data_IF_024369030901
#
_entry.id   IF_024369030901
#
_cell.length_a   1.000
_cell.length_b   1.000
_cell.length_c   1.000
_cell.angle_alpha   90.00
_cell.angle_beta   90.00
_cell.angle_gamma   90.00
#
_symmetry.space_group_name_H-M   'P 1'
#
loop_
_entity.id
_entity.type
_entity.pdbx_description
1 polymer ?
#
# COMPACT_ATOMS: atom_id res chain seq x y z
N UNK A 1 13.50 16.60 -2.15
CA UNK A 1 13.77 16.44 -1.00
C UNK A 1 12.97 15.44 -0.92
N UNK A 2 13.34 14.27 -0.28
CA UNK A 2 12.23 12.74 0.01
C UNK A 2 11.94 12.56 1.37
N UNK A 3 11.71 13.57 2.02
CA UNK A 3 10.89 13.11 3.72
C UNK A 3 10.90 12.21 4.17
N UNK A 4 10.13 11.13 3.08
CA UNK A 4 9.18 9.74 3.26
C UNK A 4 10.64 9.01 3.56
N UNK A 5 11.24 8.50 2.85
CA UNK A 5 12.55 8.03 3.14
C UNK A 5 13.12 7.84 4.53
N UNK A 6 13.12 8.77 5.07
CA UNK A 6 13.57 9.42 6.45
C UNK A 6 12.71 9.02 7.27
N UNK A 7 11.85 9.52 7.24
CA UNK A 7 10.41 9.26 8.04
C UNK A 7 10.37 7.57 8.20
N UNK A 8 10.30 6.97 7.40
CA UNK A 8 10.65 5.50 7.36
C UNK A 8 11.74 5.17 8.35
N UNK A 9 12.83 5.31 8.58
CA UNK A 9 13.90 5.09 9.24
C UNK A 9 13.61 5.56 10.51
N UNK A 10 13.06 6.64 10.91
CA UNK A 10 12.79 7.11 12.12
C UNK A 10 11.76 6.29 12.79
N UNK A 11 10.69 5.96 12.00
CA UNK A 11 9.84 4.95 12.90
C UNK A 11 9.82 3.85 13.01
N UNK A 12 10.76 3.50 12.40
CA UNK A 12 11.86 1.88 12.44
C UNK A 12 12.19 1.90 13.95
N UNK A 13 13.18 2.79 13.86
CA UNK A 13 14.24 3.29 14.92
C UNK A 13 13.25 3.36 16.06
N UNK A 14 12.26 4.61 15.88
CA UNK A 14 11.50 4.47 17.51
C UNK A 14 10.52 3.10 17.67
N UNK A 15 10.09 2.27 16.80
CA UNK A 15 9.92 0.95 17.33
C UNK A 15 10.18 0.22 18.01
N UNK A 16 11.75 0.31 17.36
CA UNK A 16 12.82 -0.72 17.80
C UNK A 16 13.25 -0.73 19.23
N UNK A 17 12.85 0.92 19.71
CA UNK A 17 13.61 1.41 20.73
C UNK A 17 12.30 1.73 22.02
N UNK A 18 11.12 1.05 21.57
CA UNK A 18 10.15 0.72 22.46
C UNK A 18 9.41 2.03 22.64
N UNK A 19 9.38 3.21 21.76
CA UNK A 19 8.87 4.25 21.59
C UNK A 19 7.63 4.42 20.32
N UNK A 20 7.14 3.59 19.84
CA UNK A 20 6.09 3.47 18.65
C UNK A 20 5.65 4.76 18.27
N UNK A 21 5.41 5.16 16.77
CA UNK A 21 4.57 6.79 16.75
C UNK A 21 3.53 6.19 15.60
N UNK A 22 2.55 5.21 16.35
CA UNK A 22 2.19 4.94 15.30
C UNK A 22 1.02 5.60 14.47
N UNK A 23 0.79 6.98 15.09
CA UNK A 23 -0.17 7.98 14.72
C UNK A 23 0.16 8.72 13.54
N UNK A 24 1.49 8.70 13.47
CA UNK A 24 2.28 9.79 12.69
C UNK A 24 1.57 9.37 11.30
N UNK A 25 1.91 10.38 10.42
CA UNK A 25 1.05 10.22 8.70
C UNK A 25 2.42 10.36 8.05
N UNK A 26 2.55 9.40 6.87
CA UNK A 26 3.48 9.59 6.12
C UNK A 26 3.02 10.01 4.65
N UNK A 27 3.35 11.01 4.07
CA UNK A 27 3.05 11.21 2.78
C UNK A 27 3.57 10.74 1.86
N UNK A 28 2.89 9.62 0.71
CA UNK A 28 3.93 10.01 -0.29
C UNK A 28 3.62 10.44 -1.52
N UNK A 29 2.52 11.18 -1.50
CA UNK A 29 1.91 12.56 -2.76
C UNK A 29 0.72 12.23 -2.93
N UNK A 30 0.19 12.74 -4.02
CA UNK A 30 -0.80 12.41 -5.18
C UNK A 30 -1.39 11.01 -5.22
N UNK A 31 -2.60 10.54 -4.81
CA UNK A 31 -2.98 9.51 -5.30
C UNK A 31 -2.93 9.42 -7.20
N UNK A 32 -1.82 8.27 -7.10
CA UNK A 32 -1.69 8.34 -8.96
C UNK A 32 -3.13 8.40 -9.65
N UNK A 33 -2.79 8.65 -10.82
CA UNK A 33 -4.04 9.14 -11.74
C UNK A 33 -4.53 8.17 -12.15
N UNK A 34 -3.61 6.56 -12.40
CA UNK A 34 -3.91 5.29 -12.44
C UNK A 34 -5.38 4.92 -11.58
N UNK A 35 -4.72 5.06 -10.19
CA UNK A 35 -5.65 4.76 -9.28
C UNK A 35 -7.09 5.52 -9.82
N UNK A 36 -7.12 6.86 -9.95
CA UNK A 36 -8.31 7.33 -10.22
C UNK A 36 -9.15 6.69 -11.14
N UNK A 37 -8.03 6.65 -12.18
CA UNK A 37 -8.88 6.36 -13.80
C UNK A 37 -9.60 4.86 -13.89
N UNK A 38 -8.94 4.06 -13.00
CA UNK A 38 -9.50 2.55 -12.76
C UNK A 38 -10.56 2.12 -11.89
N UNK A 39 -10.01 2.67 -11.19
CA UNK A 39 -11.00 2.69 -9.55
C UNK A 39 -11.78 3.94 -9.06
N UNK A 40 -11.64 4.66 -9.87
CA UNK A 40 -12.54 5.80 -9.01
C UNK A 40 -12.60 6.21 -8.01
N UNK A 41 -10.76 6.17 -7.62
CA UNK A 41 -10.05 7.01 -6.07
C UNK A 41 -10.49 8.52 -6.41
N UNK A 42 -10.87 9.21 -5.19
CA UNK A 42 -10.95 10.77 -5.13
C UNK A 42 -9.03 11.07 -5.46
N UNK A 43 -9.16 11.80 -5.34
CA UNK A 43 -7.69 13.00 -6.22
C UNK A 43 -7.53 13.47 -4.72
N UNK A 44 -7.68 12.57 -3.12
CA UNK A 44 -6.83 12.38 -2.06
C UNK A 44 -5.46 12.33 -2.12
N UNK A 45 -4.63 13.20 -1.22
CA UNK A 45 -3.50 13.13 -0.52
C UNK A 45 -2.97 10.82 -0.43
N UNK A 46 -2.46 10.37 -0.83
CA UNK A 46 -1.91 9.18 -0.77
C UNK A 46 -1.22 8.88 0.66
N UNK A 47 -1.16 8.05 1.99
CA UNK A 47 -0.47 7.92 2.70
C UNK A 47 -0.41 6.71 3.38
N UNK A 48 0.53 6.51 4.43
CA UNK A 48 1.00 5.26 5.37
C UNK A 48 0.80 6.19 6.35
N UNK A 49 0.31 4.89 8.02
CA UNK A 49 0.45 5.53 8.85
C UNK A 49 1.66 4.45 9.56
N UNK A 50 2.01 5.43 10.88
CA UNK A 50 3.42 4.71 11.74
C UNK A 50 2.91 3.56 11.89
N UNK A 51 1.51 3.20 12.02
CA UNK A 51 1.21 1.70 12.76
C UNK A 51 1.59 0.83 11.75
N UNK A 52 1.07 1.43 10.33
CA UNK A 52 0.85 0.45 9.40
C UNK A 52 2.77 -0.17 8.94
N UNK A 53 3.75 1.15 9.04
CA UNK A 53 4.68 1.18 8.55
C UNK A 53 5.60 -0.23 9.64
N UNK A 54 4.79 -0.32 10.86
CA UNK A 54 5.44 -0.91 11.88
C UNK A 54 5.02 -2.39 11.37
N UNK A 55 3.84 -2.18 11.10
CA UNK A 55 2.96 -3.62 11.47
C UNK A 55 3.94 -4.73 9.64
N UNK A 56 4.13 -3.99 9.06
CA UNK A 56 4.61 -4.10 7.71
C UNK A 56 5.90 -4.92 7.83
N UNK A 57 7.11 -3.87 8.57
CA UNK A 57 8.32 -3.95 8.47
C UNK A 57 7.99 -5.67 9.64
N UNK A 58 7.32 -5.09 10.56
CA UNK A 58 8.16 -6.32 11.82
C UNK A 58 7.11 -7.46 12.05
N UNK A 59 5.86 -7.30 11.74
CA UNK A 59 4.87 -8.46 11.57
C UNK A 59 4.75 -9.14 9.98
N UNK A 60 5.06 -8.23 9.23
CA UNK A 60 5.01 -9.43 7.50
C UNK A 60 6.73 -9.06 7.30
N UNK A 61 7.48 -9.00 8.10
CA UNK A 61 9.02 -9.30 7.36
C UNK A 61 9.16 -8.14 6.11
N UNK A 62 8.89 -6.76 5.66
CA UNK A 62 8.98 -6.46 4.50
C UNK A 62 9.89 -5.35 4.84
N UNK A 63 11.38 -5.63 4.37
CA UNK A 63 12.39 -4.73 4.90
C UNK A 63 12.40 -3.15 4.46
N UNK A 64 13.06 -2.41 5.44
CA UNK A 64 12.89 -0.69 5.44
C UNK A 64 13.27 -0.62 3.76
N UNK A 65 14.27 -1.12 2.80
CA UNK A 65 14.80 -0.68 1.61
C UNK A 65 13.35 -1.17 0.94
N UNK A 66 12.82 -1.45 0.75
CA UNK A 66 11.26 -1.90 0.14
C UNK A 66 10.38 -0.59 0.48
N UNK A 67 10.05 -0.27 2.01
CA UNK A 67 9.24 0.78 2.39
C UNK A 67 9.76 2.16 1.95
N UNK A 68 10.40 2.28 1.80
CA UNK A 68 10.98 3.55 1.53
C UNK A 68 11.14 3.74 0.12
N UNK A 69 10.98 2.54 -1.10
CA UNK A 69 10.56 2.65 -1.97
C UNK A 69 9.28 2.98 -2.65
N UNK A 70 7.94 2.83 -1.59
CA UNK A 70 6.62 2.81 -1.64
C UNK A 70 6.44 3.69 -2.51
N UNK A 71 7.06 5.40 -2.80
CA UNK A 71 6.00 5.95 -3.61
C UNK A 71 6.81 5.93 -4.88
N UNK A 72 7.86 5.37 -5.48
CA UNK A 72 7.96 4.83 -6.79
C UNK A 72 7.22 3.48 -6.87
N UNK A 73 7.13 2.85 -6.10
CA UNK A 73 6.07 1.16 -6.58
C UNK A 73 4.74 1.71 -6.46
N UNK A 74 4.04 2.29 -5.68
CA UNK A 74 3.01 2.79 -6.34
C UNK A 74 2.76 3.39 -7.90
N UNK A 75 3.67 3.94 -7.90
CA UNK A 75 3.49 4.70 -9.66
C UNK A 75 4.04 3.95 -10.95
N UNK A 76 4.50 2.49 -10.26
CA UNK A 76 5.06 1.31 -11.62
C UNK A 76 4.00 -0.22 -11.38
N UNK A 77 2.33 -0.29 -11.28
CA UNK A 77 1.91 -1.13 -10.52
C UNK A 77 2.59 -2.10 -11.32
N UNK A 78 1.79 -3.31 -11.07
CA UNK A 78 1.63 -4.62 -12.11
C UNK A 78 0.50 -5.08 -12.78
N UNK A 79 -0.27 -5.37 -12.03
CA UNK A 79 -1.94 -5.07 -11.94
C UNK A 79 -2.86 -4.57 -10.59
N UNK A 80 -4.09 -3.97 -10.73
CA UNK A 80 -4.78 -3.54 -9.81
C UNK A 80 -6.54 -4.51 -9.88
N UNK A 81 -7.23 -4.48 -8.72
CA UNK A 81 -7.56 -5.83 -8.60
C UNK A 81 -8.48 -4.82 -7.56
N UNK A 82 -10.17 -5.04 -7.79
CA UNK A 82 -10.93 -4.80 -6.16
C UNK A 82 -10.34 -5.68 -5.46
N UNK A 83 -11.43 -5.70 -4.15
CA UNK A 83 -10.69 -6.55 -2.93
C UNK A 83 -12.09 -7.66 -3.13
N UNK A 84 -11.70 -8.93 -2.94
CA UNK A 84 -12.54 -9.86 -2.75
C UNK A 84 -13.69 -9.88 -1.89
N UNK A 85 -13.27 -9.09 -0.80
CA UNK A 85 -14.24 -8.72 0.28
C UNK A 85 -15.38 -8.41 0.09
N UNK A 86 -16.29 -8.57 -0.53
CA UNK A 86 -17.71 -7.74 -0.93
C UNK A 86 -18.14 -6.47 0.43
N UNK A 87 -17.82 -6.67 1.04
CA UNK A 87 -17.44 -5.36 2.21
C UNK A 87 -17.22 -4.15 2.55
N UNK A 88 -15.59 -4.75 1.32
CA UNK A 88 -14.90 -3.50 1.16
C UNK A 88 -14.74 -2.98 -0.23
N UNK A 89 -15.53 -2.47 -0.56
CA UNK A 89 -16.15 -1.78 -1.81
C UNK A 89 -15.43 -0.49 -1.88
N UNK A 90 -14.61 0.10 -1.11
CA UNK A 90 -13.60 1.19 -1.05
C UNK A 90 -12.61 0.89 -1.16
N UNK A 91 -11.67 -0.27 -1.16
CA UNK A 91 -10.69 -1.17 -1.25
C UNK A 91 -10.18 -1.35 -2.97
N UNK A 92 -9.02 -1.50 -3.46
CA UNK A 92 -8.32 -2.09 -4.41
C UNK A 92 -6.77 -2.59 -3.81
N UNK A 93 -6.71 -3.74 -4.14
CA UNK A 93 -4.87 -4.31 -4.15
C UNK A 93 -4.10 -3.97 -5.25
N UNK A 94 -3.46 -3.27 -4.77
CA UNK A 94 -1.94 -3.24 -6.33
C UNK A 94 -1.13 -4.07 -6.03
N UNK A 95 -1.05 -5.14 -7.06
CA UNK A 95 0.15 -6.36 -7.19
C UNK A 95 1.13 -5.53 -7.73
N UNK A 96 2.30 -5.42 -7.18
CA UNK A 96 3.82 -4.82 -7.40
C UNK A 96 4.25 -5.87 -8.13
N UNK A 97 5.38 -5.17 -8.96
CA UNK A 97 6.75 -6.28 -9.11
C UNK A 97 7.74 -7.08 -8.26
N UNK A 98 7.38 -6.54 -7.27
CA UNK A 98 8.13 -6.90 -6.41
C UNK A 98 7.78 -7.92 -5.29
N UNK A 99 8.71 -9.11 -5.16
CA UNK A 99 8.78 -10.08 -4.15
C UNK A 99 9.49 -10.28 -2.82
N UNK A 100 8.46 -11.17 -2.03
CA UNK A 100 9.17 -11.41 -0.91
C UNK A 100 9.29 -12.60 -0.59
N UNK A 101 10.45 -13.37 -0.82
CA UNK A 101 10.83 -14.95 -1.54
C UNK A 101 10.24 -14.99 -2.78
N UNK A 102 10.02 -16.24 -2.65
CA UNK A 102 8.99 -16.21 -4.20
C UNK A 102 7.26 -15.46 -3.93
N UNK A 103 6.98 -15.29 -3.14
CA UNK A 103 5.53 -14.52 -2.40
C UNK A 103 5.36 -13.03 -3.42
N UNK A 104 4.53 -12.45 -4.51
CA UNK A 104 4.44 -11.75 -4.75
C UNK A 104 4.04 -10.28 -3.65
N UNK A 105 4.15 -9.35 -3.65
CA UNK A 105 3.93 -8.28 -2.79
C UNK A 105 2.97 -7.31 -3.28
N UNK A 106 1.81 -7.02 -2.67
CA UNK A 106 0.55 -6.79 -3.33
C UNK A 106 0.93 -5.95 -1.81
N UNK A 107 -0.40 -4.41 -2.14
CA UNK A 107 -0.40 -3.61 -1.49
C UNK A 107 -2.45 -3.27 -1.25
N UNK A 108 -2.78 -3.58 -0.34
CA UNK A 108 -4.55 -3.01 -0.27
C UNK A 108 -4.22 -1.61 0.16
N UNK A 109 -5.18 -1.13 -0.61
CA UNK A 109 -5.32 0.76 -0.21
C UNK A 109 -6.92 0.82 -0.53
N UNK A 110 -7.19 1.70 1.11
CA UNK A 110 -8.41 2.21 0.47
C UNK A 110 -8.90 4.18 0.75
N UNK A 111 -9.70 4.09 -0.21
CA UNK A 111 -10.05 5.36 -0.27
C UNK A 111 -10.88 6.16 0.27
N UNK A 112 -11.18 7.67 0.67
CA UNK A 112 -11.64 8.43 1.41
C UNK A 112 -11.89 7.97 2.70
N UNK A 113 -10.54 7.84 3.50
CA UNK A 113 -10.18 7.90 5.08
C UNK A 113 -9.98 8.43 5.95
N UNK A 114 -10.73 8.72 7.10
CA UNK A 114 -10.74 10.07 8.09
C UNK A 114 -9.57 9.28 8.90
N UNK A 115 -8.33 10.18 9.04
CA UNK A 115 -7.06 9.86 10.04
C UNK A 115 -7.52 10.92 11.16
N UNK A 116 -8.42 11.09 12.42
CA UNK A 116 -8.65 11.99 13.67
C UNK A 116 -9.21 13.38 12.82
N UNK A 117 -8.11 14.24 13.16
CA UNK A 117 -8.11 15.45 13.03
C UNK A 117 -7.52 15.80 11.94
N UNK A 118 -6.69 15.10 11.07
CA UNK A 118 -5.29 15.40 10.00
C UNK A 118 -6.29 14.71 8.54
N UNK A 119 -7.63 14.81 8.30
CA UNK A 119 -8.35 14.89 7.54
C UNK A 119 -8.53 13.75 6.68
N UNK A 120 -9.19 13.93 5.31
CA UNK A 120 -9.23 12.60 4.95
C UNK A 120 -8.25 12.41 4.17
N UNK A 121 -7.77 10.75 3.66
CA UNK A 121 -7.07 10.43 2.84
C UNK A 121 -7.20 9.34 1.77
N UNK A 122 -6.56 8.75 0.88
CA UNK A 122 -6.81 7.36 0.15
C UNK A 122 -5.53 7.05 1.45
N UNK A 123 -5.53 5.83 1.79
CA UNK A 123 -4.40 5.40 2.42
C UNK A 123 -4.25 3.53 2.52
N UNK A 124 -2.79 2.97 1.89
CA UNK A 124 -2.48 1.99 2.01
C UNK A 124 -2.31 1.15 3.37
N UNK A 125 -3.21 0.10 3.40
CA UNK A 125 -3.82 -0.46 4.72
C UNK A 125 -2.83 -1.63 5.50
N UNK A 126 -2.22 -2.18 4.42
CA UNK A 126 -1.10 -3.14 4.51
C UNK A 126 0.13 -3.01 3.34
N UNK A 127 0.89 -3.84 3.10
CA UNK A 127 1.82 -4.01 2.27
C UNK A 127 2.32 -6.07 3.03
N UNK A 128 2.31 -6.86 2.05
CA UNK A 128 2.37 -8.18 2.25
C UNK A 128 2.76 -9.31 1.22
N UNK A 129 3.64 -10.13 1.36
CA UNK A 129 3.89 -11.25 0.25
C UNK A 129 2.61 -11.87 0.26
N UNK A 130 2.22 -12.01 -0.76
CA UNK A 130 0.89 -12.87 -0.98
C UNK A 130 1.17 -14.85 -1.22
N UNK A 131 1.33 -15.47 -0.12
CA UNK A 131 1.27 -16.81 -0.71
C UNK A 131 0.09 -17.24 -0.76
N UNK A 132 0.38 -18.66 -1.40
CA UNK A 132 0.05 -19.27 -2.20
C UNK A 132 -0.75 -19.71 -3.45
N UNK A 133 -1.83 -19.70 -3.95
CA UNK A 133 -2.04 -19.85 -5.82
C UNK A 133 -1.34 -18.58 -6.26
N UNK A 134 -1.00 -18.33 -7.24
CA UNK A 134 -0.89 -17.19 -7.75
C UNK A 134 -1.90 -15.75 -7.81
N UNK A 135 -1.76 -14.96 -7.13
CA UNK A 135 -2.84 -14.52 -6.60
C UNK A 135 -3.60 -13.30 -8.46
N UNK A 136 -2.82 -12.95 -9.55
CA UNK A 136 -3.14 -12.86 -10.48
C UNK A 136 -3.97 -13.53 -11.25
N UNK A 137 -3.69 -14.72 -11.20
CA UNK A 137 -4.36 -16.15 -11.96
C UNK A 137 -5.73 -15.83 -11.63
N UNK A 138 -5.63 -16.39 -10.47
CA UNK A 138 -6.72 -16.37 -9.04
C UNK A 138 -7.66 -15.22 -9.39
N UNK A 139 -7.29 -14.02 -9.23
CA UNK A 139 -8.48 -12.63 -9.50
C UNK A 139 -8.86 -12.88 -10.37
N UNK A 140 -7.69 -13.04 -11.69
CA UNK A 140 -8.56 -13.09 -13.05
C UNK A 140 -9.89 -13.64 -13.78
N UNK A 141 -9.53 -14.72 -12.71
CA UNK A 141 -10.55 -15.36 -12.63
C UNK A 141 -11.61 -15.16 -12.09
N UNK A 142 -11.70 -14.58 -10.89
CA UNK A 142 -12.79 -14.42 -10.27
C UNK A 142 -13.40 -12.74 -10.57
N UNK A 143 -12.63 -12.08 -11.97
CA UNK A 143 -13.28 -11.35 -12.85
C UNK A 143 -12.98 -9.60 -11.88
N UNK A 144 -11.99 -9.87 -11.06
CA UNK A 144 -11.38 -9.07 -10.00
C UNK A 144 -10.78 -7.87 -10.45
N UNK A 145 -10.08 -8.25 -12.05
CA UNK A 145 -9.00 -7.21 -12.67
C UNK A 145 -9.87 -5.93 -13.68
N UNK A 146 -9.23 -5.31 -12.47
CA UNK A 146 -9.38 -3.62 -13.34
C UNK A 146 -8.40 -2.53 -14.31
N UNK A 147 -7.11 -3.86 -13.61
CA UNK A 147 -6.22 -3.15 -14.45
C UNK A 147 -5.04 -3.73 -14.60
N UNK A 148 -4.17 -4.07 -15.60
CA UNK A 148 -2.92 -4.77 -16.04
C UNK A 148 -2.18 -3.96 -17.10
N UNK A 149 -0.89 -4.14 -16.58
CA UNK A 149 0.45 -3.40 -17.22
C UNK A 149 0.18 -4.40 -18.62
N UNK A 150 0.21 -3.20 -19.74
CA UNK A 150 0.47 -4.14 -20.93
C UNK A 150 1.35 -4.58 -21.69
N UNK A 151 2.21 -4.39 -21.01
CA UNK A 151 3.85 -5.02 -21.27
C UNK A 151 4.42 -6.23 -20.68
#
# INVERSE_FOLDING_TARGET
MNNFSNLVDALIKDEMEGTPRHELVLFLGKTPELLQAVAGFPDYDLVITGKVIGKVCFDHGIGPSLLKRLPDIINSPKSIFRSANQHQTDSVIVLTYELKGLAPIIMPIRHSQSIGRNGVFNIITSVYGKEGPDPEVKWQKQGLQLWTNPI
#
